data_IF_980519817360
#
_entry.id   IF_980519817360
#
_cell.length_a   1.000
_cell.length_b   1.000
_cell.length_c   1.000
_cell.angle_alpha   90.00
_cell.angle_beta   90.00
_cell.angle_gamma   90.00
#
_symmetry.space_group_name_H-M   'P 1'
#
loop_
_entity.id
_entity.type
_entity.pdbx_description
1 polymer ?
#
# COMPACT_ATOMS: atom_id res chain seq x y z
N UNK A 1 12.07 -12.05 2.60
CA UNK A 1 11.40 -10.71 1.25
C UNK A 1 12.64 -10.14 1.06
N UNK A 2 12.29 -8.99 -0.26
CA UNK A 2 13.52 -8.48 -1.08
C UNK A 2 14.22 -7.55 -0.57
N UNK A 3 14.99 -7.13 -1.02
CA UNK A 3 16.22 -5.79 -1.00
C UNK A 3 16.42 -6.33 -2.37
N UNK A 4 16.20 -4.69 -2.94
CA UNK A 4 16.62 -4.86 -4.32
C UNK A 4 17.48 -3.61 -4.77
N UNK A 5 18.66 -3.44 -5.72
CA UNK A 5 19.55 -2.65 -5.94
C UNK A 5 20.56 -2.47 -5.01
N UNK A 6 21.35 -3.37 -4.85
CA UNK A 6 22.34 -3.37 -3.63
C UNK A 6 23.46 -3.16 -4.53
N UNK A 7 24.39 -3.18 -3.72
CA UNK A 7 26.18 -3.41 -4.27
C UNK A 7 26.70 -4.63 -3.53
N UNK A 8 28.13 -5.08 -3.43
CA UNK A 8 28.93 -5.86 -2.88
C UNK A 8 28.60 -5.34 -1.56
N UNK A 9 29.43 -3.94 -1.17
CA UNK A 9 29.59 -3.24 -0.06
C UNK A 9 28.50 -3.40 0.81
N UNK A 10 27.28 -3.14 0.26
CA UNK A 10 25.92 -3.38 0.69
C UNK A 10 25.75 -5.17 1.41
N UNK A 11 26.01 -5.70 0.84
CA UNK A 11 25.66 -7.26 1.10
C UNK A 11 26.92 -7.93 2.28
N UNK A 12 27.97 -7.09 2.34
CA UNK A 12 28.97 -7.46 3.26
C UNK A 12 28.78 -6.68 4.48
N UNK A 13 28.53 -5.38 4.35
CA UNK A 13 27.69 -4.95 5.78
C UNK A 13 26.08 -5.78 5.92
N UNK A 14 25.21 -6.01 5.53
CA UNK A 14 24.05 -6.96 6.12
C UNK A 14 24.70 -8.08 6.36
N UNK A 15 25.68 -8.99 6.18
CA UNK A 15 26.22 -9.83 6.72
C UNK A 15 27.02 -9.33 7.80
N UNK A 16 27.77 -8.28 8.04
CA UNK A 16 28.50 -8.05 9.57
C UNK A 16 27.49 -7.71 10.22
N UNK A 17 26.14 -7.14 10.40
CA UNK A 17 25.49 -6.82 10.96
C UNK A 17 24.26 -7.68 11.29
N UNK A 18 24.61 -9.09 10.63
CA UNK A 18 23.49 -10.06 11.07
C UNK A 18 22.28 -10.08 10.14
N UNK A 19 22.41 -9.32 9.27
CA UNK A 19 21.05 -9.32 8.06
C UNK A 19 21.54 -10.32 6.75
N UNK A 20 22.24 -11.61 7.57
CA UNK A 20 22.65 -12.11 6.35
C UNK A 20 21.28 -12.87 5.44
N UNK A 21 21.62 -12.46 3.97
CA UNK A 21 20.66 -13.11 2.88
C UNK A 21 21.02 -14.74 2.82
N UNK A 22 19.35 -15.16 2.63
CA UNK A 22 18.80 -16.40 2.99
C UNK A 22 18.97 -16.63 1.27
N UNK A 23 19.14 -15.59 0.32
CA UNK A 23 19.73 -15.87 -1.12
C UNK A 23 20.81 -14.78 -1.63
N UNK A 24 21.46 -14.64 -2.63
CA UNK A 24 21.62 -13.64 -3.17
C UNK A 24 22.30 -13.95 -4.73
N UNK A 25 21.15 -12.85 -5.48
CA UNK A 25 20.97 -12.80 -6.73
C UNK A 25 21.66 -11.63 -7.51
N UNK A 26 22.34 -12.12 -8.44
CA UNK A 26 23.14 -10.69 -9.22
C UNK A 26 22.34 -10.79 -10.53
N UNK A 27 21.62 -9.59 -10.37
CA UNK A 27 20.70 -9.57 -11.79
C UNK A 27 21.20 -8.93 -12.81
N UNK A 28 22.62 -8.44 -12.27
CA UNK A 28 23.64 -7.70 -13.87
C UNK A 28 24.60 -7.11 -13.00
N UNK A 29 25.45 -6.98 -13.87
CA UNK A 29 27.18 -7.05 -13.54
C UNK A 29 27.12 -5.40 -12.46
N UNK A 30 27.83 -6.03 -10.76
CA UNK A 30 27.21 -5.51 -9.87
C UNK A 30 26.56 -4.93 -9.30
N UNK A 31 24.96 -5.66 -9.69
CA UNK A 31 23.58 -5.02 -8.72
C UNK A 31 23.21 -6.30 -8.74
N UNK A 32 22.49 -6.38 -7.17
CA UNK A 32 22.10 -7.48 -6.32
C UNK A 32 20.65 -7.49 -5.69
N UNK A 33 20.27 -8.49 -5.94
CA UNK A 33 18.57 -8.45 -4.86
C UNK A 33 19.33 -9.76 -3.86
N UNK A 34 19.29 -9.02 -2.32
CA UNK A 34 19.01 -10.06 -1.00
C UNK A 34 17.06 -10.50 -0.50
N UNK A 35 17.57 -11.53 -0.45
CA UNK A 35 16.51 -11.98 -0.04
C UNK A 35 16.81 -12.56 1.49
N UNK A 36 15.91 -11.98 2.37
CA UNK A 36 16.76 -11.69 3.71
C UNK A 36 15.25 -12.58 4.15
N UNK A 37 15.59 -13.75 5.05
CA UNK A 37 14.64 -14.41 6.18
C UNK A 37 14.82 -14.21 7.74
N UNK A 38 13.74 -13.48 7.86
CA UNK A 38 13.62 -13.10 9.67
C UNK A 38 12.87 -14.43 10.27
N UNK A 39 12.55 -15.32 9.74
CA UNK A 39 11.69 -16.54 10.78
C UNK A 39 10.93 -17.14 9.76
N UNK A 40 10.29 -18.43 10.12
CA UNK A 40 10.13 -19.50 9.66
C UNK A 40 8.65 -19.04 9.11
N UNK A 41 7.57 -18.49 9.73
CA UNK A 41 6.45 -17.47 9.37
C UNK A 41 6.11 -16.19 9.97
N UNK A 42 6.76 -15.40 9.34
CA UNK A 42 6.94 -14.17 9.48
C UNK A 42 5.46 -13.22 9.01
N UNK A 43 4.43 -12.71 9.34
CA UNK A 43 3.76 -12.15 8.74
C UNK A 43 3.50 -11.22 7.77
N UNK A 44 2.93 -11.31 6.91
CA UNK A 44 3.15 -9.99 5.65
C UNK A 44 3.14 -8.56 6.18
N UNK A 45 2.62 -8.17 7.11
CA UNK A 45 2.33 -6.59 7.50
C UNK A 45 3.94 -6.74 8.27
N UNK A 46 4.34 -7.41 8.76
CA UNK A 46 6.04 -7.46 9.49
C UNK A 46 7.31 -7.83 8.61
N UNK A 47 7.10 -8.42 7.12
CA UNK A 47 7.38 -8.16 6.16
C UNK A 47 7.89 -7.25 5.65
N UNK A 48 6.36 -6.52 5.59
CA UNK A 48 6.73 -5.23 4.79
C UNK A 48 7.37 -3.94 5.34
N UNK A 49 7.09 -4.13 6.74
CA UNK A 49 8.07 -2.83 7.94
C UNK A 49 9.17 -2.93 7.52
N UNK A 50 9.55 -4.48 7.39
CA UNK A 50 11.30 -4.92 7.87
C UNK A 50 12.01 -4.48 6.25
N UNK A 51 10.82 -4.81 5.53
CA UNK A 51 11.33 -4.61 3.94
C UNK A 51 11.89 -2.99 3.45
N UNK A 52 11.09 -2.18 4.07
CA UNK A 52 11.53 -0.64 3.53
C UNK A 52 12.16 -0.27 5.14
N UNK A 53 12.43 -1.13 5.78
CA UNK A 53 13.88 -0.49 6.98
C UNK A 53 14.94 -0.78 6.25
N UNK A 54 15.15 -2.24 5.55
CA UNK A 54 16.51 -2.44 4.90
C UNK A 54 16.55 -1.83 3.90
N UNK A 55 15.67 -1.34 2.85
CA UNK A 55 15.84 -0.70 1.79
C UNK A 55 16.36 0.77 2.10
N UNK A 56 16.06 1.53 3.15
CA UNK A 56 16.12 2.43 3.83
C UNK A 56 17.84 2.42 4.13
N UNK A 57 18.01 1.05 4.90
CA UNK A 57 19.18 1.55 5.73
C UNK A 57 20.21 1.08 4.57
N UNK A 58 20.18 0.47 3.43
CA UNK A 58 21.13 -0.04 2.58
C UNK A 58 21.03 1.15 1.17
N UNK A 59 20.44 1.79 1.33
CA UNK A 59 19.63 2.87 0.09
C UNK A 59 19.16 2.07 -1.29
N UNK A 60 18.54 1.13 -0.54
CA UNK A 60 18.14 0.12 -1.77
C UNK A 60 17.02 0.92 -2.36
N UNK A 61 16.30 -0.23 -3.49
CA UNK A 61 14.95 0.42 -4.50
C UNK A 61 13.73 0.77 -3.05
N UNK A 62 13.20 1.33 -2.78
CA UNK A 62 11.97 1.83 -2.36
C UNK A 62 11.03 0.73 -2.89
N UNK A 63 10.93 1.05 -3.93
CA UNK A 63 9.63 0.61 -4.63
C UNK A 63 9.75 -0.99 -4.56
N UNK A 64 11.04 -1.98 -4.47
CA UNK A 64 10.51 -2.51 -4.21
C UNK A 64 10.57 -3.40 -2.86
N UNK A 65 10.52 -2.47 -1.68
CA UNK A 65 10.16 -2.89 -0.23
C UNK A 65 8.96 -3.17 0.10
N UNK A 66 7.92 -4.09 -0.37
CA UNK A 66 7.14 -4.83 0.20
C UNK A 66 7.65 -6.10 0.76
N UNK A 67 6.00 -6.91 1.10
CA UNK A 67 5.64 -7.72 1.52
C UNK A 67 5.81 -8.93 0.50
N UNK A 68 5.55 -8.86 -1.03
CA UNK A 68 4.79 -9.26 -1.90
C UNK A 68 5.93 -9.59 -3.23
N UNK A 69 6.99 -8.44 -3.05
CA UNK A 69 7.86 -7.80 -4.28
C UNK A 69 8.14 -8.98 -4.85
N UNK A 70 8.27 -9.23 -5.86
CA UNK A 70 8.96 -10.34 -6.81
C UNK A 70 10.42 -9.92 -7.73
N UNK A 71 11.82 -11.01 -7.38
CA UNK A 71 12.79 -10.36 -7.99
C UNK A 71 12.89 -11.24 -9.47
N UNK A 72 13.90 -11.06 -9.13
CA UNK A 72 14.53 -11.91 -10.58
C UNK A 72 14.72 -13.13 -10.52
N UNK A 73 14.53 -14.30 -11.35
CA UNK A 73 14.70 -15.04 -11.32
C UNK A 73 16.66 -15.72 -11.71
N UNK A 74 16.97 -16.73 -10.74
CA UNK A 74 18.67 -16.95 -11.30
C UNK A 74 18.52 -18.01 -12.48
N UNK A 75 18.91 -17.58 -13.47
CA UNK A 75 19.15 -19.36 -14.57
C UNK A 75 18.24 -18.53 -15.73
N UNK A 76 18.01 -16.95 -15.83
CA UNK A 76 17.67 -16.51 -16.83
C UNK A 76 18.01 -15.19 -17.37
N UNK A 77 18.28 -14.19 -18.25
CA UNK A 77 19.08 -13.22 -19.10
C UNK A 77 17.97 -12.28 -18.12
N UNK A 78 18.85 -11.02 -18.22
CA UNK A 78 18.12 -9.79 -17.61
C UNK A 78 18.34 -8.77 -19.22
N UNK A 79 16.57 -8.55 -19.47
CA UNK A 79 16.33 -8.15 -20.56
C UNK A 79 15.92 -6.87 -20.36
N UNK A 80 16.31 -5.76 -19.55
CA UNK A 80 16.48 -4.31 -19.48
C UNK A 80 17.49 -3.66 -20.37
N UNK A 81 16.46 -2.56 -21.15
CA UNK A 81 17.37 -2.36 -22.64
C UNK A 81 19.34 -1.81 -21.81
N UNK A 82 18.96 -1.12 -20.66
CA UNK A 82 20.03 -0.87 -19.82
C UNK A 82 21.18 -1.54 -20.02
N UNK A 83 21.16 -2.80 -19.93
CA UNK A 83 21.65 -3.93 -19.56
C UNK A 83 22.36 -4.51 -20.69
N UNK A 84 21.37 -4.31 -21.69
CA UNK A 84 22.20 -4.90 -23.01
C UNK A 84 22.86 -4.36 -23.57
N UNK A 85 23.84 -5.10 -24.43
CA UNK A 85 25.26 -4.67 -24.87
C UNK A 85 25.48 -5.40 -25.76
N UNK A 86 25.60 -5.15 -27.35
CA UNK A 86 25.97 -5.59 -28.33
C UNK A 86 24.85 -6.68 -28.95
N UNK A 87 23.89 -6.84 -28.22
CA UNK A 87 22.66 -7.89 -28.55
C UNK A 87 23.20 -9.15 -27.34
N UNK A 88 23.85 -8.79 -26.69
CA UNK A 88 23.97 -9.66 -24.99
C UNK A 88 23.35 -9.15 -24.05
N UNK A 89 22.88 -9.95 -23.53
CA UNK A 89 21.86 -9.66 -22.16
C UNK A 89 22.44 -10.43 -21.08
N UNK A 90 22.72 -9.74 -19.86
CA UNK A 90 23.81 -10.59 -18.57
C UNK A 90 22.52 -11.63 -18.35
N UNK A 91 23.48 -12.98 -17.77
CA UNK A 91 22.61 -13.62 -16.96
C UNK A 91 22.31 -13.06 -15.77
N UNK A 92 21.38 -13.44 -15.01
CA UNK A 92 20.36 -13.60 -13.95
C UNK A 92 21.60 -14.68 -13.22
N UNK A 93 21.99 -14.51 -12.19
CA UNK A 93 23.03 -15.25 -11.42
C UNK A 93 22.59 -15.70 -9.74
N UNK A 94 22.22 -16.57 -9.10
CA UNK A 94 22.34 -17.20 -7.99
C UNK A 94 24.43 -17.66 -7.56
N UNK A 95 24.33 -16.16 -6.60
CA UNK A 95 25.31 -16.01 -6.28
C UNK A 95 25.66 -16.87 -4.66
N UNK A 96 24.73 -16.79 -3.78
CA UNK A 96 24.50 -17.24 -2.59
C UNK A 96 23.07 -17.78 -2.40
N UNK A 97 23.14 -18.85 -1.82
CA UNK A 97 21.54 -19.62 -1.38
C UNK A 97 21.61 -20.61 -0.20
N UNK A 98 21.79 -20.06 1.59
CA UNK A 98 21.76 -20.51 2.45
C UNK A 98 20.31 -20.95 3.29
N UNK A 99 19.80 -20.41 2.46
CA UNK A 99 18.01 -20.37 3.06
C UNK A 99 17.98 -20.43 4.55
N UNK A 100 18.88 -19.43 5.67
CA UNK A 100 18.65 -19.75 6.79
C UNK A 100 17.91 -18.39 7.39
N UNK A 101 17.66 -17.91 8.49
CA UNK A 101 17.43 -17.03 9.09
C UNK A 101 18.57 -16.15 9.41
N UNK A 102 18.10 -14.84 8.94
CA UNK A 102 19.27 -13.99 9.68
C UNK A 102 19.37 -13.97 11.08
N UNK A 103 20.51 -13.67 11.66
CA UNK A 103 20.68 -13.81 12.99
C UNK A 103 20.31 -12.44 13.70
N UNK A 104 19.73 -11.47 12.81
CA UNK A 104 19.10 -10.62 13.48
C UNK A 104 17.88 -10.49 13.34
N UNK A 105 17.52 -11.57 12.62
CA UNK A 105 15.57 -11.91 12.51
C UNK A 105 14.64 -11.62 13.79
N UNK A 106 15.13 -12.32 15.02
CA UNK A 106 14.23 -11.85 15.98
C UNK A 106 13.76 -10.38 16.15
N UNK A 107 14.82 -9.71 16.19
CA UNK A 107 15.04 -8.56 16.65
C UNK A 107 14.91 -7.42 15.54
N UNK A 108 14.87 -7.48 14.14
CA UNK A 108 13.90 -7.15 13.14
C UNK A 108 12.27 -7.04 13.18
N UNK A 109 12.22 -8.48 13.61
CA UNK A 109 10.40 -8.84 13.85
C UNK A 109 10.19 -8.10 15.43
N UNK A 110 10.71 -7.74 16.00
CA UNK A 110 10.20 -7.40 17.71
C UNK A 110 10.18 -5.62 17.06
N UNK A 111 11.19 -5.36 16.42
CA UNK A 111 11.30 -3.90 15.84
C UNK A 111 10.27 -3.57 14.86
N UNK A 112 9.68 -4.23 13.70
CA UNK A 112 8.44 -4.29 13.51
C UNK A 112 7.08 -3.87 14.08
N UNK A 113 7.00 -5.20 15.23
CA UNK A 113 6.12 -4.86 16.44
C UNK A 113 5.74 -3.99 16.75
N UNK A 114 6.75 -3.13 17.42
CA UNK A 114 6.61 -1.91 17.86
C UNK A 114 6.05 -0.77 16.75
N UNK A 115 6.74 -0.96 15.40
CA UNK A 115 6.49 0.13 14.54
C UNK A 115 4.84 0.25 14.53
N UNK A 116 4.59 -1.43 14.43
CA UNK A 116 3.28 -1.82 14.09
C UNK A 116 2.16 -0.80 15.08
N UNK A 117 2.40 -1.36 16.35
CA UNK A 117 1.65 -0.68 17.73
C UNK A 117 1.73 0.49 17.69
N UNK A 118 2.80 1.35 17.83
CA UNK A 118 2.79 2.70 17.30
C UNK A 118 2.15 3.53 16.09
N UNK A 119 2.02 2.47 14.76
CA UNK A 119 0.89 3.01 14.06
C UNK A 119 -0.33 2.78 14.35
N UNK A 120 -0.85 1.64 15.04
CA UNK A 120 -2.05 1.27 15.69
C UNK A 120 -2.25 2.25 16.57
N UNK A 121 -1.57 2.59 17.80
CA UNK A 121 -2.23 3.70 18.90
C UNK A 121 -2.47 4.84 18.22
N UNK A 122 -1.61 5.40 17.07
CA UNK A 122 -1.64 6.91 16.24
C UNK A 122 -3.02 6.61 15.39
N UNK A 123 -3.37 5.67 15.23
CA UNK A 123 -4.53 5.44 14.21
C UNK A 123 -6.03 5.51 15.48
N UNK A 124 -5.65 4.85 16.41
CA UNK A 124 -6.82 4.75 17.33
C UNK A 124 -7.12 5.83 18.03
N UNK A 125 -6.12 6.82 18.56
CA UNK A 125 -5.81 8.12 19.01
C UNK A 125 -6.26 9.07 17.72
N UNK A 126 -6.33 9.18 16.30
CA UNK A 126 -6.99 10.12 15.66
C UNK A 126 -8.32 9.49 15.31
N UNK A 127 -8.67 8.54 15.75
CA UNK A 127 -10.52 8.23 16.00
C UNK A 127 -10.74 8.51 16.79
N UNK A 128 -10.42 8.22 18.02
CA UNK A 128 -10.43 9.04 19.05
C UNK A 128 -11.10 10.38 19.03
N UNK A 129 -9.62 11.46 18.76
CA UNK A 129 -10.10 12.96 18.42
C UNK A 129 -11.49 13.24 17.04
N UNK A 130 -11.20 12.29 16.39
CA UNK A 130 -12.67 12.91 15.51
C UNK A 130 -13.71 12.09 16.00
N UNK A 131 -13.69 10.99 16.91
CA UNK A 131 -15.05 10.87 17.80
C UNK A 131 -15.36 12.36 18.99
N UNK A 132 -14.34 12.90 19.05
CA UNK A 132 -14.28 14.39 20.33
C UNK A 132 -14.72 15.18 19.29
N UNK A 133 -14.09 15.80 18.77
CA UNK A 133 -14.51 16.73 17.48
C UNK A 133 -16.23 16.50 16.81
N UNK A 134 -16.77 15.38 16.82
CA UNK A 134 -18.04 15.19 16.55
C UNK A 134 -18.78 14.47 17.43
N UNK A 135 -19.01 16.32 18.15
CA UNK A 135 -19.79 16.44 18.61
C UNK A 135 -21.33 16.14 18.29
N UNK A 136 -22.83 16.62 18.45
CA UNK A 136 -24.17 15.59 17.94
C UNK A 136 -23.98 16.30 16.57
N UNK A 137 -23.74 15.45 15.86
CA UNK A 137 -23.52 15.84 14.11
C UNK A 137 -25.22 16.44 13.84
N UNK A 138 -25.38 17.57 13.99
CA UNK A 138 -26.79 18.00 13.21
C UNK A 138 -26.45 17.59 11.97
N UNK A 139 -27.60 16.72 11.50
CA UNK A 139 -27.37 15.94 10.03
C UNK A 139 -27.47 17.49 9.17
N UNK A 140 -26.75 18.21 8.77
CA UNK A 140 -26.56 18.98 7.67
C UNK A 140 -25.68 17.46 6.60
N UNK A 141 -26.37 16.88 5.84
CA UNK A 141 -25.80 15.73 5.11
C UNK A 141 -24.91 17.20 3.94
N UNK A 142 -23.73 16.93 4.06
CA UNK A 142 -22.65 17.81 2.91
C UNK A 142 -22.88 17.01 1.74
N UNK A 143 -23.01 17.62 0.52
CA UNK A 143 -22.98 17.61 -0.73
C UNK A 143 -22.13 15.76 -0.90
N UNK A 144 -22.20 14.58 -1.97
CA UNK A 144 -21.37 13.85 -1.90
C UNK A 144 -19.99 14.73 -2.61
N UNK A 145 -20.50 15.41 -3.63
CA UNK A 145 -19.43 16.18 -4.14
C UNK A 145 -18.35 16.88 -3.21
N UNK A 146 -18.84 17.51 -1.94
CA UNK A 146 -17.95 18.51 -0.90
C UNK A 146 -16.91 17.60 0.09
N UNK A 147 -17.86 16.16 0.28
CA UNK A 147 -16.99 15.25 0.79
C UNK A 147 -16.44 14.77 -0.14
N UNK A 148 -16.09 14.42 -1.23
CA UNK A 148 -15.32 13.79 -2.23
C UNK A 148 -14.03 15.32 -2.38
N UNK A 149 -14.26 16.03 -2.67
CA UNK A 149 -13.45 17.41 -3.02
C UNK A 149 -11.99 17.40 -1.65
N UNK A 150 -13.33 17.14 -0.21
CA UNK A 150 -12.30 17.39 0.83
C UNK A 150 -11.11 16.03 1.00
N UNK A 151 -12.09 15.10 0.48
CA UNK A 151 -11.20 13.83 0.66
C UNK A 151 -9.90 13.92 -0.49
N UNK A 152 -10.41 14.00 -1.93
CA UNK A 152 -9.16 14.15 -3.05
C UNK A 152 -7.92 15.43 -2.45
N UNK A 153 -8.16 16.46 -1.44
CA UNK A 153 -6.85 18.00 -1.43
C UNK A 153 -6.48 16.64 -0.29
N UNK A 154 -6.79 15.73 0.75
CA UNK A 154 -5.75 15.02 1.12
C UNK A 154 -5.10 14.29 0.84
N UNK A 155 -5.52 13.40 -0.13
CA UNK A 155 -4.90 12.41 -1.30
C UNK A 155 -4.06 12.85 -1.99
N UNK A 156 -4.49 13.99 -2.65
CA UNK A 156 -3.19 14.67 -3.26
C UNK A 156 -1.82 15.16 -2.94
N UNK A 157 -2.03 15.65 -1.37
CA UNK A 157 -1.05 16.30 -0.07
C UNK A 157 0.15 14.56 -0.15
N UNK A 158 -0.74 13.47 -0.16
CA UNK A 158 0.16 12.43 0.63
C UNK A 158 0.20 11.69 -0.85
N UNK A 159 -0.40 11.81 -1.79
CA UNK A 159 -0.14 10.66 -2.80
C UNK A 159 0.62 11.34 -4.47
N UNK A 160 0.41 12.45 -4.47
CA UNK A 160 0.86 13.66 -5.60
C UNK A 160 -0.02 13.40 -6.80
N UNK A 161 0.91 12.63 -7.72
CA UNK A 161 0.03 13.18 -9.15
C UNK A 161 -0.63 11.79 -9.55
N UNK A 162 -0.21 10.83 -9.00
CA UNK A 162 -1.41 9.51 -8.93
C UNK A 162 -2.99 9.98 -8.31
N UNK A 163 -3.46 10.79 -9.23
CA UNK A 163 -4.95 10.88 -9.38
C UNK A 163 -6.24 9.47 -9.38
N UNK A 164 -5.78 8.37 -10.03
CA UNK A 164 -6.42 7.56 -10.45
C UNK A 164 -6.28 7.04 -8.85
N UNK A 165 -5.26 6.55 -8.34
CA UNK A 165 -5.02 6.18 -7.11
C UNK A 165 -6.07 7.10 -5.71
N UNK A 166 -5.84 8.32 -5.93
CA UNK A 166 -6.65 9.10 -5.06
C UNK A 166 -8.07 9.02 -5.30
N UNK A 167 -8.84 9.08 -6.49
CA UNK A 167 -10.18 8.72 -6.98
C UNK A 167 -10.29 7.18 -6.22
N UNK A 168 -9.82 6.75 -6.50
CA UNK A 168 -10.02 5.36 -6.24
C UNK A 168 -10.55 5.18 -4.34
N UNK A 169 -9.36 5.76 -3.68
CA UNK A 169 -9.14 5.81 -2.01
C UNK A 169 -10.33 6.98 -1.74
N UNK A 170 -10.75 7.81 -2.58
CA UNK A 170 -11.97 8.86 -1.93
C UNK A 170 -13.15 7.96 -2.23
N UNK A 171 -13.50 7.57 -3.20
CA UNK A 171 -14.77 6.30 -3.99
C UNK A 171 -14.92 5.72 -2.57
N UNK A 172 -13.96 4.70 -2.28
CA UNK A 172 -13.76 3.45 -1.03
C UNK A 172 -14.29 4.18 0.19
N UNK A 173 -14.09 5.31 0.47
CA UNK A 173 -14.47 5.98 1.79
C UNK A 173 -15.48 6.75 1.70
N UNK A 174 -15.65 7.14 0.74
CA UNK A 174 -17.16 7.53 0.20
C UNK A 174 -18.51 6.78 0.72
N UNK A 175 -17.84 5.31 -0.09
CA UNK A 175 -18.41 3.82 0.14
C UNK A 175 -18.80 4.01 1.99
N UNK A 176 -17.86 3.58 2.20
CA UNK A 176 -17.40 3.18 3.64
C UNK A 176 -18.27 3.80 4.44
N UNK A 177 -18.48 5.59 4.23
CA UNK A 177 -19.21 6.14 4.95
C UNK A 177 -21.04 6.42 4.82
N UNK A 178 -21.10 5.01 3.82
CA UNK A 178 -23.17 4.71 3.39
C UNK A 178 -23.11 5.90 2.48
N UNK A 179 -22.03 6.41 1.50
CA UNK A 179 -22.81 7.02 0.28
C UNK A 179 -22.99 6.21 -0.60
N UNK A 180 -24.23 6.45 -1.63
CA UNK A 180 -24.54 5.51 -2.28
C UNK A 180 -24.14 6.08 -3.86
N UNK A 181 -24.03 4.71 -4.80
CA UNK A 181 -23.02 4.61 -5.63
C UNK A 181 -23.36 5.38 -6.57
N UNK A 182 -24.14 5.85 -6.80
CA UNK A 182 -24.67 7.33 -7.85
C UNK A 182 -24.77 8.78 -6.99
N UNK A 183 -23.84 8.78 -6.06
CA UNK A 183 -23.74 9.90 -5.36
C UNK A 183 -22.34 10.20 -5.70
N UNK A 184 -21.62 9.01 -5.69
CA UNK A 184 -20.01 8.80 -5.90
C UNK A 184 -19.80 9.37 -7.23
N UNK A 185 -20.69 8.55 -7.80
CA UNK A 185 -20.23 8.58 -9.66
C UNK A 185 -20.22 10.13 -9.49
N UNK A 186 -21.66 10.76 -9.62
CA UNK A 186 -21.49 12.08 -9.46
C UNK A 186 -20.40 13.01 -8.80
N UNK A 187 -20.04 12.75 -7.51
CA UNK A 187 -19.21 13.37 -6.72
C UNK A 187 -17.63 13.32 -8.23
N UNK A 188 -17.03 11.98 -8.29
CA UNK A 188 -16.38 12.04 -9.21
C UNK A 188 -16.22 12.52 -10.53
N UNK A 189 -17.34 12.29 -11.16
CA UNK A 189 -17.46 13.43 -12.59
C UNK A 189 -17.44 14.30 -12.51
N UNK A 190 -18.22 14.98 -11.16
CA UNK A 190 -17.73 17.24 -10.88
C UNK A 190 -16.65 17.24 -10.40
N UNK A 191 -16.00 16.52 -9.56
CA UNK A 191 -14.92 16.46 -8.76
C UNK A 191 -13.49 16.16 -8.65
N UNK A 192 -13.28 15.39 -9.82
CA UNK A 192 -12.20 14.59 -9.52
C UNK A 192 -11.24 15.68 -11.09
N UNK A 193 -9.68 15.80 -10.18
CA UNK A 193 -9.24 16.73 -10.90
C UNK A 193 -8.79 16.13 -12.41
N UNK A 194 -9.20 17.53 -13.16
CA UNK A 194 -9.05 16.84 -14.79
C UNK A 194 -9.10 15.55 -15.28
N UNK A 195 -10.30 14.96 -14.48
CA UNK A 195 -11.18 14.09 -15.17
C UNK A 195 -11.45 13.65 -16.86
N UNK A 196 -11.60 14.86 -16.97
CA UNK A 196 -11.86 14.75 -18.57
C UNK A 196 -10.55 14.78 -19.51
N UNK A 197 -9.40 15.76 -19.05
CA UNK A 197 -8.19 15.17 -19.66
C UNK A 197 -7.85 13.81 -19.29
N UNK A 198 -7.62 13.01 -18.28
CA UNK A 198 -7.02 11.93 -18.14
C UNK A 198 -7.78 10.97 -18.36
N UNK A 199 -9.12 11.13 -18.89
CA UNK A 199 -9.81 9.96 -19.67
C UNK A 199 -10.55 10.51 -20.95
N UNK A 200 -10.68 11.19 -21.28
CA UNK A 200 -10.99 11.77 -22.29
C UNK A 200 -11.67 10.27 -23.20
N UNK A 201 -12.98 10.85 -23.38
CA UNK A 201 -14.02 9.73 -23.95
C UNK A 201 -13.89 8.56 -23.43
N UNK A 202 -13.90 8.64 -22.26
CA UNK A 202 -13.76 7.02 -21.41
C UNK A 202 -14.13 7.27 -19.66
N UNK A 203 -14.37 8.58 -19.14
CA UNK A 203 -14.91 8.81 -18.08
C UNK A 203 -15.81 8.19 -17.24
N UNK A 204 -16.98 8.17 -17.93
CA UNK A 204 -18.20 7.21 -17.73
C UNK A 204 -17.83 5.78 -17.19
N UNK A 205 -17.24 4.89 -18.47
CA UNK A 205 -16.35 3.62 -18.37
C UNK A 205 -15.42 3.56 -17.05
N UNK A 206 -14.58 4.82 -16.55
CA UNK A 206 -13.53 5.25 -16.08
C UNK A 206 -14.42 4.76 -14.55
N UNK A 207 -15.22 5.67 -13.86
CA UNK A 207 -15.76 6.01 -12.66
C UNK A 207 -16.74 4.62 -12.60
N UNK A 208 -17.29 4.01 -13.47
CA UNK A 208 -18.29 3.02 -13.29
C UNK A 208 -17.13 1.64 -12.82
N UNK A 209 -15.98 1.47 -13.20
CA UNK A 209 -14.93 0.09 -13.43
C UNK A 209 -14.70 0.27 -11.68
N UNK A 210 -14.22 1.71 -11.78
CA UNK A 210 -13.91 2.37 -10.39
C UNK A 210 -15.02 1.81 -9.22
N UNK A 211 -16.12 2.30 -9.31
CA UNK A 211 -17.03 1.87 -8.36
C UNK A 211 -17.08 0.35 -8.16
N UNK A 212 -17.20 -0.12 -9.03
CA UNK A 212 -17.85 -1.27 -9.04
C UNK A 212 -16.48 -2.28 -8.06
N UNK A 213 -15.31 -1.80 -9.03
CA UNK A 213 -14.28 -2.60 -7.62
C UNK A 213 -13.91 -1.96 -5.99
N UNK A 214 -14.70 -0.97 -6.38
CA UNK A 214 -14.87 0.00 -4.31
C UNK A 214 -15.66 -1.16 -3.78
N UNK A 215 -16.83 -1.31 -4.46
CA UNK A 215 -17.84 -1.71 -3.78
C UNK A 215 -17.78 -3.70 -3.82
N UNK A 216 -17.44 -3.96 -4.19
CA UNK A 216 -16.68 -4.96 -4.24
C UNK A 216 -15.42 -5.11 -3.02
N UNK A 217 -15.17 -4.59 -2.59
CA UNK A 217 -14.37 -4.91 -1.53
C UNK A 217 -14.73 -5.31 -0.14
N UNK A 218 -14.29 -6.37 0.46
CA UNK A 218 -14.66 -6.74 1.85
C UNK A 218 -14.77 -5.64 2.99
N UNK A 219 -13.66 -4.71 2.72
CA UNK A 219 -13.79 -4.28 3.86
C UNK A 219 -14.96 -2.66 3.50
N UNK A 220 -15.51 -2.47 2.50
CA UNK A 220 -16.55 -1.47 1.77
C UNK A 220 -18.24 -2.10 2.49
N UNK A 221 -18.22 -3.62 1.91
CA UNK A 221 -19.27 -4.38 2.08
C UNK A 221 -19.58 -4.43 3.82
N UNK A 222 -18.17 -4.66 4.51
CA UNK A 222 -18.45 -5.00 6.08
C UNK A 222 -18.87 -3.74 6.72
N UNK A 223 -18.26 -2.47 6.24
CA UNK A 223 -18.63 -1.20 6.75
C UNK A 223 -20.30 -0.85 6.77
N UNK A 224 -20.83 -0.98 5.03
CA UNK A 224 -22.00 -0.86 5.13
C UNK A 224 -23.14 -1.82 5.16
N UNK A 225 -22.52 -2.73 5.67
CA UNK A 225 -23.23 -4.36 6.52
C UNK A 225 -23.63 -3.36 8.06
N UNK A 226 -22.85 -2.72 8.62
CA UNK A 226 -22.67 -2.62 9.96
C UNK A 226 -23.17 -1.15 10.21
N UNK A 227 -23.30 0.19 9.18
CA UNK A 227 -24.04 1.09 9.11
C UNK A 227 -25.46 0.81 9.24
N UNK A 228 -25.88 -0.47 8.23
CA UNK A 228 -27.03 -0.88 7.80
C UNK A 228 -28.05 -1.49 9.50
N UNK A 229 -26.93 -2.37 9.70
CA UNK A 229 -27.22 -3.07 11.68
C UNK A 229 -27.45 -1.86 12.20
N UNK A 230 -26.84 -0.61 12.30
CA UNK A 230 -27.11 0.66 13.43
C UNK A 230 -27.97 1.56 12.61
N UNK A 231 -28.44 1.36 11.84
CA UNK A 231 -29.72 2.21 11.12
C UNK A 231 -30.74 1.48 11.71
N UNK A 232 -31.21 -0.22 11.95
CA UNK A 232 -32.02 -1.16 12.17
C UNK A 232 -31.96 -0.77 13.57
N UNK A 233 -31.09 -0.85 14.31
CA UNK A 233 -31.05 -0.41 16.37
C UNK A 233 -31.01 0.95 16.54
N UNK A 234 -31.43 2.01 15.72
CA UNK A 234 -32.16 3.27 15.71
C UNK A 234 -33.63 3.76 15.46
N UNK A 235 -34.42 2.20 15.06
CA UNK A 235 -35.49 2.39 14.81
C UNK A 235 -36.87 3.33 15.61
N UNK A 236 -37.63 3.48 14.88
CA UNK A 236 -38.13 4.96 15.13
C UNK A 236 -38.89 4.85 16.32
N UNK A 237 -38.67 5.81 17.62
CA UNK A 237 -39.09 5.66 19.02
C UNK A 237 -40.59 5.60 18.55
N UNK A 238 -41.43 4.74 19.53
CA UNK A 238 -42.78 5.19 19.31
C UNK A 238 -43.33 6.37 19.69
N UNK A 239 -44.14 7.22 18.96
CA UNK A 239 -44.34 8.24 19.11
C UNK A 239 -45.56 8.00 20.48
N UNK A 240 -45.41 9.34 21.51
CA UNK A 240 -46.06 9.64 22.40
C UNK A 240 -47.12 10.62 21.74
#
# INVERSE_FOLDING_TARGET
>A
MLVDDLSSDDLDAMKQEGREPAAIIETSPKNYQAWVKVAQDAPAVHRGVIARELAREYDADPASADSRHYGRLAGFTNRKDKHTSNGYQPWVLCRESSGQIATAGPELMQQAGQVLDSIKRRQEKARRLEGIEAGPKRSYRRDAVDDYRSEMAGLIKRYGDDLSRCDFIAAMKLASNGREPDEIAKAMAEASPAIMDRKAGHEADYIQRTLQKVMELPQVQEARAELARQAQRKGPEPGM
#
